data_IF_272507853336
#
_entry.id   IF_272507853336
#
_cell.length_a   1.000
_cell.length_b   1.000
_cell.length_c   1.000
_cell.angle_alpha   90.00
_cell.angle_beta   90.00
_cell.angle_gamma   90.00
#
_symmetry.space_group_name_H-M   'P 1'
#
loop_
_entity.id
_entity.type
_entity.pdbx_description
1 polymer ?
#
# COMPACT_ATOMS: atom_id res chain seq x y z
N UNK A 1 15.64 -3.55 -7.67
CA UNK A 1 15.28 -2.83 -9.02
C UNK A 1 14.34 -1.82 -8.64
N UNK A 2 14.21 -0.78 -8.86
CA UNK A 2 14.20 1.06 -8.06
C UNK A 2 13.07 1.19 -9.19
N UNK A 3 12.21 0.60 -10.00
CA UNK A 3 11.65 0.89 -10.95
C UNK A 3 10.46 2.52 -10.69
N UNK A 4 10.40 2.74 -9.46
CA UNK A 4 9.56 3.96 -8.47
C UNK A 4 10.52 5.25 -8.66
N UNK A 5 11.85 5.09 -8.76
CA UNK A 5 12.74 6.22 -8.48
C UNK A 5 13.14 6.48 -9.69
N UNK A 6 12.58 6.05 -11.36
CA UNK A 6 12.57 6.61 -12.60
C UNK A 6 11.97 8.14 -12.88
N UNK A 7 12.54 8.93 -13.29
CA UNK A 7 11.73 10.28 -13.40
C UNK A 7 10.36 10.26 -14.35
N UNK A 8 10.55 9.26 -15.29
CA UNK A 8 9.31 9.08 -16.04
C UNK A 8 8.05 8.35 -15.55
N UNK A 9 8.49 7.27 -14.34
CA UNK A 9 7.30 6.68 -13.17
C UNK A 9 7.29 7.57 -12.08
N UNK A 10 8.12 8.38 -11.74
CA UNK A 10 7.36 9.00 -10.58
C UNK A 10 6.73 10.41 -11.59
N UNK A 11 6.73 11.02 -12.67
CA UNK A 11 6.11 11.94 -13.28
C UNK A 11 4.52 11.37 -13.21
N UNK A 12 4.48 10.21 -14.12
CA UNK A 12 3.13 9.70 -13.83
C UNK A 12 2.08 9.06 -12.47
N UNK A 13 3.10 9.00 -11.50
CA UNK A 13 2.71 9.06 -10.36
C UNK A 13 1.71 10.33 -9.71
N UNK A 14 2.78 11.06 -9.70
CA UNK A 14 2.57 12.62 -9.36
C UNK A 14 1.05 13.32 -9.26
N UNK A 15 0.23 13.21 -10.84
CA UNK A 15 -1.03 13.49 -10.84
C UNK A 15 -2.14 12.51 -9.97
N UNK A 16 -1.86 11.22 -9.72
CA UNK A 16 -2.46 10.42 -8.79
C UNK A 16 -2.65 10.69 -7.24
N UNK A 17 -1.82 11.35 -7.04
CA UNK A 17 -1.47 11.94 -5.20
C UNK A 17 -0.92 11.11 -4.42
N UNK A 18 -0.25 9.77 -5.62
CA UNK A 18 0.49 8.91 -5.10
C UNK A 18 1.85 9.10 -4.77
N UNK A 19 2.36 8.96 -3.70
CA UNK A 19 3.89 9.50 -2.69
C UNK A 19 4.39 8.12 -3.05
N UNK A 20 5.18 8.23 -4.18
CA UNK A 20 6.02 6.81 -4.52
C UNK A 20 6.55 6.89 -2.91
N UNK A 21 6.02 5.59 -2.09
CA UNK A 21 7.03 5.25 -0.98
C UNK A 21 8.22 3.76 -1.23
N UNK A 22 9.01 4.39 -2.08
CA UNK A 22 10.79 3.49 -2.02
C UNK A 22 10.76 2.91 -0.61
N UNK A 23 10.10 2.15 -0.29
CA UNK A 23 10.35 0.59 0.68
C UNK A 23 11.01 -0.22 0.48
N UNK A 24 11.98 -0.86 1.31
CA UNK A 24 12.55 -2.12 0.81
C UNK A 24 11.75 -3.56 0.60
N UNK A 25 11.49 -4.33 0.15
CA UNK A 25 10.35 -5.34 0.02
C UNK A 25 9.94 -6.18 1.60
N UNK A 26 10.92 -5.64 2.47
CA UNK A 26 10.77 -6.12 3.88
C UNK A 26 9.28 -5.15 4.68
N UNK A 27 9.59 -3.83 4.12
CA UNK A 27 9.26 -2.69 4.69
C UNK A 27 7.66 -2.75 3.88
N UNK A 28 7.56 -3.27 2.60
CA UNK A 28 6.34 -3.64 2.32
C UNK A 28 5.58 -4.84 2.40
N UNK A 29 6.55 -5.92 3.14
CA UNK A 29 5.91 -7.10 3.64
C UNK A 29 5.53 -6.78 5.04
N UNK A 30 5.76 -5.78 6.03
CA UNK A 30 5.28 -5.11 7.17
C UNK A 30 4.07 -4.23 7.34
N UNK A 31 4.19 -3.40 5.79
CA UNK A 31 3.17 -3.11 6.00
C UNK A 31 1.92 -3.75 6.01
N UNK A 32 2.06 -4.43 4.41
CA UNK A 32 0.65 -5.36 4.49
C UNK A 32 0.48 -6.31 5.14
N UNK A 33 1.02 -6.93 6.17
CA UNK A 33 0.67 -7.07 7.81
C UNK A 33 -0.33 -6.40 8.31
N UNK A 34 0.37 -5.29 8.73
CA UNK A 34 -0.07 -4.15 9.59
C UNK A 34 -1.77 -4.06 9.20
N UNK A 35 -1.34 -3.45 7.94
CA UNK A 35 -3.00 -3.28 7.18
C UNK A 35 -4.20 -4.51 7.44
N UNK A 36 -3.46 -6.04 7.02
CA UNK A 36 -4.43 -7.05 7.16
C UNK A 36 -5.11 -7.06 8.56
N UNK A 37 -4.07 -6.83 9.60
CA UNK A 37 -4.67 -6.83 11.36
C UNK A 37 -5.76 -5.50 11.41
N UNK A 38 -5.57 -4.87 11.39
CA UNK A 38 -6.49 -3.25 11.63
C UNK A 38 -7.65 -3.72 11.06
N UNK A 39 -7.48 -3.70 9.47
CA UNK A 39 -8.76 -3.80 8.73
C UNK A 39 -9.93 -5.21 9.43
N UNK A 40 -8.70 -6.51 9.24
CA UNK A 40 -9.51 -7.38 9.58
C UNK A 40 -10.51 -7.55 10.71
N UNK A 41 -9.60 -6.63 11.54
CA UNK A 41 -10.79 -6.70 13.16
C UNK A 41 -11.88 -6.01 12.86
N UNK A 42 -11.42 -4.72 12.29
CA UNK A 42 -12.35 -3.91 12.02
C UNK A 42 -13.47 -4.72 11.40
N UNK A 43 -13.40 -5.25 10.23
CA UNK A 43 -14.22 -6.38 9.29
C UNK A 43 -15.42 -6.95 10.26
N UNK A 44 -14.47 -8.19 11.06
CA UNK A 44 -15.58 -8.78 11.82
C UNK A 44 -15.82 -8.32 13.01
N UNK A 45 -15.53 -6.69 13.53
CA UNK A 45 -16.33 -6.33 14.19
C UNK A 45 -17.54 -5.54 13.95
N UNK A 46 -17.48 -4.91 12.56
CA UNK A 46 -18.52 -4.20 11.92
C UNK A 46 -19.74 -5.58 11.38
N UNK A 47 -19.22 -6.58 11.13
CA UNK A 47 -19.97 -7.72 10.82
C UNK A 47 -20.08 -7.55 9.05
N UNK A 48 -19.18 -6.76 8.56
CA UNK A 48 -19.11 -6.64 6.94
C UNK A 48 -18.89 -7.90 6.54
N UNK A 49 -19.65 -8.47 5.73
CA UNK A 49 -19.60 -9.57 4.37
C UNK A 49 -19.18 -8.88 3.02
N UNK A 50 -18.14 -9.42 2.48
CA UNK A 50 -17.93 -9.38 1.14
C UNK A 50 -19.19 -10.60 0.56
N UNK A 51 -20.27 -9.59 -0.71
CA UNK A 51 -21.08 -10.70 -1.48
C UNK A 51 -20.10 -11.61 -2.30
#
# INVERSE_FOLDING_TARGET
HTMLQEPETRARLEPEAADPAPGTPEEFGRFISAEKARWGALIRRAGVRAD
#
